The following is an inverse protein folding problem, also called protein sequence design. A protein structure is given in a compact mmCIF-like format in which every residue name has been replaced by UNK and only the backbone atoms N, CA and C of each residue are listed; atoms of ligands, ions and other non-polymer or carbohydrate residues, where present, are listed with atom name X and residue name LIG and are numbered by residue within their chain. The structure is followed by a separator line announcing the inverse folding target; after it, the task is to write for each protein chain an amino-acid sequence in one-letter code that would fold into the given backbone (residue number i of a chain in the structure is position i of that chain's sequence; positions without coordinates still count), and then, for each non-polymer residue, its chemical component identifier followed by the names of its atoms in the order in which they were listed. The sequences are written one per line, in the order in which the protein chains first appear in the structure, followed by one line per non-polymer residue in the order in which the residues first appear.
data_IF_941411912199
#
_entry.id   IF_941411912199
#
_cell.length_a   1.000
_cell.length_b   1.000
_cell.length_c   1.000
_cell.angle_alpha   90.00
_cell.angle_beta   90.00
_cell.angle_gamma   90.00
#
_symmetry.space_group_name_H-M   'P 1'
#
loop_
_entity.id
_entity.type
_entity.pdbx_description
1 polymer ?
#
# COMPACT_ATOMS: atom_id res chain seq x y z
N UNK A 1 7.28 12.17 6.25
CA UNK A 1 8.58 11.42 7.00
C UNK A 1 9.47 11.57 5.60
N UNK A 2 9.25 10.39 4.85
CA UNK A 2 10.49 9.91 3.82
C UNK A 2 11.03 10.86 2.64
N UNK A 3 10.11 11.37 1.89
CA UNK A 3 10.03 11.64 0.34
C UNK A 3 10.89 13.41 0.93
N UNK A 4 9.91 13.78 1.37
CA UNK A 4 9.39 15.21 1.67
C UNK A 4 10.77 15.69 3.03
N UNK A 5 11.04 14.92 4.08
CA UNK A 5 11.68 15.40 5.13
C UNK A 5 12.80 14.45 5.35
N UNK A 6 13.20 13.74 4.37
CA UNK A 6 14.20 12.91 4.94
C UNK A 6 14.44 11.92 6.04
N UNK A 7 13.35 11.95 6.87
CA UNK A 7 13.27 11.19 8.03
C UNK A 7 13.73 9.59 7.84
N UNK A 8 14.42 9.30 8.65
CA UNK A 8 14.81 7.38 8.50
C UNK A 8 13.86 6.42 8.87
N UNK A 9 12.97 6.30 7.79
CA UNK A 9 12.13 5.25 8.10
C UNK A 9 12.32 3.96 8.79
N UNK A 10 13.37 3.38 8.26
CA UNK A 10 13.75 2.43 9.21
C UNK A 10 14.11 2.36 10.48
N UNK A 11 13.56 2.99 10.80
CA UNK A 11 14.07 3.35 13.24
C UNK A 11 12.87 3.63 13.18
N UNK A 12 13.04 2.58 14.05
CA UNK A 12 11.17 2.42 15.12
C UNK A 12 11.32 4.08 15.84
N UNK A 13 11.68 4.49 16.24
CA UNK A 13 11.10 5.89 16.91
C UNK A 13 10.62 6.76 16.04
N UNK A 14 11.09 6.61 14.83
CA UNK A 14 10.47 7.38 13.64
C UNK A 14 9.04 7.18 13.07
N UNK A 15 8.82 5.76 12.98
CA UNK A 15 7.95 5.17 12.77
C UNK A 15 6.76 5.61 14.09
N UNK A 16 7.15 5.70 15.50
CA UNK A 16 6.36 5.59 16.69
C UNK A 16 5.84 6.95 16.42
N UNK A 17 7.08 8.17 16.28
CA UNK A 17 6.42 9.50 16.18
C UNK A 17 5.35 10.00 14.69
N UNK A 18 6.02 9.51 13.57
CA UNK A 18 4.73 9.40 12.38
C UNK A 18 3.28 8.82 13.02
N UNK A 19 3.37 7.81 13.49
CA UNK A 19 1.96 7.32 14.01
C UNK A 19 1.46 7.76 14.82
N UNK A 20 1.78 8.79 15.31
CA UNK A 20 1.08 9.83 16.78
C UNK A 20 1.03 10.93 15.99
N UNK A 21 1.94 11.72 15.57
CA UNK A 21 1.92 12.68 14.31
C UNK A 21 0.25 12.72 13.73
N UNK A 22 0.21 11.57 12.87
CA UNK A 22 -1.56 11.69 12.49
C UNK A 22 -2.36 10.68 13.22
N UNK A 23 -2.49 11.17 14.96
CA UNK A 23 -3.18 10.87 15.57
C UNK A 23 -3.44 9.00 16.04
N UNK A 24 -2.69 8.07 15.81
CA UNK A 24 -2.51 6.59 16.51
C UNK A 24 -1.97 7.05 17.63
N UNK A 25 -2.50 5.94 18.29
CA UNK A 25 -2.07 5.45 19.95
C UNK A 25 -0.27 5.02 19.80
N UNK A 26 0.74 5.54 20.07
CA UNK A 26 1.68 5.11 20.00
C UNK A 26 2.27 3.76 21.02
N UNK A 27 1.51 3.05 21.80
CA UNK A 27 1.61 1.76 22.45
C UNK A 27 0.61 0.71 21.56
N UNK A 28 -0.23 1.00 21.13
CA UNK A 28 -0.41 0.30 20.41
C UNK A 28 0.24 0.15 19.01
N UNK A 29 0.94 1.66 17.90
CA UNK A 29 1.53 1.25 17.13
C UNK A 29 3.01 0.38 17.71
N UNK A 30 3.45 0.46 18.86
CA UNK A 30 4.50 -0.45 18.96
C UNK A 30 4.32 -1.61 19.28
N UNK A 31 3.69 -1.87 19.67
CA UNK A 31 2.67 -3.37 19.84
C UNK A 31 2.43 -3.80 18.14
N UNK A 32 2.31 -3.46 17.54
CA UNK A 32 1.76 -3.73 16.01
C UNK A 32 3.76 -3.91 15.29
N UNK A 33 4.09 -2.87 15.83
CA UNK A 33 5.17 -3.41 14.70
C UNK A 33 6.22 -4.39 15.79
N UNK A 34 5.77 -4.95 17.15
CA UNK A 34 6.49 -5.74 17.59
C UNK A 34 5.67 -7.90 17.10
N UNK A 35 4.04 -7.33 16.48
CA UNK A 35 3.68 -8.26 15.94
C UNK A 35 3.65 -9.45 14.81
N UNK A 36 4.19 -10.33 15.03
CA UNK A 36 4.95 -11.77 13.91
C UNK A 36 4.04 -11.56 13.18
N UNK A 37 2.23 -12.05 13.74
CA UNK A 37 1.21 -12.06 12.56
C UNK A 37 1.48 -10.76 11.66
N UNK A 38 1.38 -9.63 11.73
CA UNK A 38 1.54 -8.62 10.90
C UNK A 38 2.77 -8.95 9.92
N UNK A 39 3.87 -9.22 10.38
CA UNK A 39 5.18 -8.84 9.50
C UNK A 39 4.53 -9.94 9.11
N UNK A 40 3.99 -11.61 8.92
CA UNK A 40 3.91 -12.84 8.34
C UNK A 40 2.82 -11.74 7.17
N UNK A 41 1.79 -11.38 7.32
CA UNK A 41 0.80 -10.66 6.72
C UNK A 41 1.30 -9.86 5.39
N UNK A 42 1.88 -9.03 5.91
CA UNK A 42 3.25 -8.29 5.27
C UNK A 42 3.59 -8.82 3.83
N UNK A 43 4.53 -9.91 4.29
CA UNK A 43 5.33 -11.19 3.28
C UNK A 43 4.58 -11.57 2.31
N UNK A 44 3.34 -12.31 3.05
CA UNK A 44 1.94 -12.57 2.30
C UNK A 44 1.47 -11.52 1.29
N UNK A 45 1.10 -10.52 1.46
CA UNK A 45 0.49 -9.99 0.35
C UNK A 45 1.91 -8.99 -0.77
N UNK A 46 3.49 -9.43 -0.31
CA UNK A 46 4.39 -9.35 -1.01
C UNK A 46 4.62 -10.21 -2.32
N UNK A 47 4.82 -11.33 -1.48
CA UNK A 47 4.56 -12.81 -2.19
C UNK A 47 3.37 -12.68 -3.22
N UNK A 48 2.06 -12.58 -2.89
CA UNK A 48 0.81 -12.52 -3.88
C UNK A 48 1.06 -11.69 -5.13
N UNK A 49 1.63 -10.43 -5.10
CA UNK A 49 1.96 -9.25 -5.88
C UNK A 49 3.00 -9.75 -6.75
N UNK A 50 4.56 -10.49 -5.94
CA UNK A 50 5.20 -11.06 -7.49
C UNK A 50 4.29 -11.97 -8.04
N UNK A 51 3.78 -13.07 -7.23
CA UNK A 51 2.81 -14.00 -7.94
C UNK A 51 1.98 -13.62 -9.83
N UNK A 52 1.21 -12.43 -8.81
CA UNK A 52 0.64 -11.60 -10.05
C UNK A 52 1.76 -10.84 -11.13
N UNK A 53 2.86 -11.08 -10.84
CA UNK A 53 4.19 -10.76 -12.04
C UNK A 53 4.45 -9.22 -12.06
N UNK A 54 4.04 -8.44 -10.56
CA UNK A 54 4.01 -7.27 -10.17
C UNK A 54 5.52 -7.07 -9.81
N UNK A 55 6.22 -6.13 -10.81
CA UNK A 55 7.88 -5.51 -11.15
C UNK A 55 8.28 -4.74 -10.62
N UNK A 56 7.04 -4.14 -10.36
CA UNK A 56 7.15 -2.05 -9.99
C UNK A 56 6.11 -1.65 -9.67
N UNK A 57 6.05 -0.50 -8.70
CA UNK A 57 5.29 0.02 -8.59
C UNK A 57 5.36 1.57 -9.05
N UNK A 58 4.27 2.26 -8.95
CA UNK A 58 2.67 1.94 -7.85
C UNK A 58 2.03 0.74 -9.18
N UNK A 59 1.90 -0.03 -8.73
CA UNK A 59 0.71 -0.82 -9.67
C UNK A 59 -0.78 -1.32 -9.09
N UNK A 60 -2.13 -0.89 -9.60
CA UNK A 60 -3.41 -0.76 -8.86
C UNK A 60 -4.12 -1.96 -9.73
N UNK A 61 -4.44 -2.50 -8.89
CA UNK A 61 -5.57 -3.98 -9.17
C UNK A 61 -6.66 -3.89 -8.56
N UNK A 62 -7.79 -3.37 -9.69
CA UNK A 62 -9.02 -3.32 -9.51
C UNK A 62 -10.27 -4.19 -9.78
N UNK A 63 -11.00 -4.85 -9.29
CA UNK A 63 -11.80 -6.02 -8.99
C UNK A 63 -11.13 -7.57 -8.96
N UNK A 64 -10.15 -7.40 -8.15
CA UNK A 64 -9.05 -8.66 -8.23
C UNK A 64 -8.61 -8.99 -9.61
N UNK A 65 -8.43 -8.35 -10.51
CA UNK A 65 -8.59 -9.08 -11.40
C UNK A 65 -8.11 -7.78 -13.07
N UNK A 66 -8.48 -6.04 -12.70
CA UNK A 66 -8.08 -5.69 -14.11
C UNK A 66 -6.45 -4.55 -13.25
N UNK A 67 -5.52 -4.97 -14.12
CA UNK A 67 -4.45 -4.08 -13.51
C UNK A 67 -4.05 -2.99 -14.49
N UNK A 68 -3.94 -1.85 -13.55
CA UNK A 68 -3.26 -0.48 -13.57
C UNK A 68 -2.10 -0.37 -13.86
N UNK A 69 -1.13 -0.33 -14.78
CA UNK A 69 0.88 -0.40 -14.07
C UNK A 69 1.23 1.18 -14.33
N UNK A 70 2.12 1.24 -12.91
CA UNK A 70 2.62 2.44 -12.83
C UNK A 70 1.60 3.69 -12.46
N UNK A 71 2.29 4.80 -12.21
CA UNK A 71 2.19 5.88 -11.89
C UNK A 71 1.19 6.73 -12.98
N UNK A 72 -0.18 6.22 -13.46
CA UNK A 72 -0.94 6.71 -14.67
C UNK A 72 -1.76 8.38 -14.46
N UNK A 73 -1.73 8.84 -15.13
CA UNK A 73 -2.43 10.49 -14.89
C UNK A 73 -4.15 10.30 -14.42
N UNK A 74 -4.91 10.89 -13.70
CA UNK A 74 -6.12 10.67 -13.44
C UNK A 74 -7.21 10.28 -14.50
N UNK A 75 -7.08 10.67 -15.48
CA UNK A 75 -8.08 10.31 -16.66
C UNK A 75 -7.73 9.09 -16.93
N UNK A 76 -6.80 8.51 -17.03
CA UNK A 76 -6.21 6.88 -17.32
C UNK A 76 -7.13 6.01 -16.10
N UNK A 77 -7.13 6.28 -14.90
CA UNK A 77 -7.86 6.19 -14.07
C UNK A 77 -9.21 5.72 -13.78
N UNK A 78 -9.71 7.46 -14.02
CA UNK A 78 -11.26 7.12 -14.44
C UNK A 78 -11.83 6.47 -15.49
N UNK A 79 -11.15 6.26 -16.76
CA UNK A 79 -11.55 5.65 -18.26
C UNK A 79 -11.35 3.87 -17.60
N UNK A 80 -10.20 3.44 -17.06
CA UNK A 80 -10.23 2.08 -16.43
C UNK A 80 -11.58 1.75 -15.64
N UNK A 81 -11.04 2.91 -14.65
CA UNK A 81 -12.63 2.66 -13.45
C UNK A 81 -13.79 2.38 -13.91
N UNK A 82 -14.16 3.50 -14.88
CA UNK A 82 -15.78 3.09 -15.97
C UNK A 82 -15.85 1.95 -16.73
N UNK A 83 -14.91 1.48 -17.61
CA UNK A 83 -14.63 -0.09 -18.12
C UNK A 83 -14.62 -1.19 -17.05
N UNK A 84 -13.93 -1.09 -16.07
CA UNK A 84 -14.31 -2.14 -15.30
C UNK A 84 -15.74 -2.41 -14.31
N UNK A 85 -15.94 -0.91 -13.84
CA UNK A 85 -17.65 -0.61 -13.90
C UNK A 85 -18.38 -1.56 -14.68
N UNK A 86 -18.78 -1.13 -15.87
CA UNK A 86 -19.50 -1.47 -17.28
C UNK A 86 -18.95 -3.23 -17.37
N UNK A 87 -18.23 -3.88 -17.28
CA UNK A 87 -17.70 -4.96 -17.08
C UNK A 87 -18.31 -6.03 -16.05
N UNK A 88 -18.50 -5.50 -14.75
CA UNK A 88 -18.65 -6.34 -13.70
C UNK A 88 -20.43 -6.08 -13.48
N UNK A 89 -21.00 -5.35 -13.86
CA UNK A 89 -22.60 -4.99 -13.80
C UNK A 89 -23.04 -5.19 -14.85
N UNK A 90 -22.95 -6.34 -15.30
CA UNK A 90 -23.31 -7.55 -16.28
C UNK A 90 -23.04 -8.72 -15.89
#
# INVERSE_FOLDING_TARGET
AHFNQRRRIGDREVLLDVAEEIGLDRAAAAAALDDEELARKTRVEERAAMEMNITGVPAMIVEGRFMIPGAQPPEAYVNALRRVAEKTAA
#
